data_IF_166535322257
#
_entry.id   IF_166535322257
#
_cell.length_a   1.000
_cell.length_b   1.000
_cell.length_c   1.000
_cell.angle_alpha   90.00
_cell.angle_beta   90.00
_cell.angle_gamma   90.00
#
_symmetry.space_group_name_H-M   'P 1'
#
loop_
_entity.id
_entity.type
_entity.pdbx_description
1 polymer ?
#
# COMPACT_ATOMS: atom_id res chain seq x y z
N UNK A 1 20.17 11.81 -0.17
CA UNK A 1 18.98 11.81 -0.73
C UNK A 1 18.26 10.28 -0.86
N UNK A 2 17.11 10.23 -0.20
CA UNK A 2 16.57 8.53 -0.59
C UNK A 2 16.69 8.04 -2.02
N UNK A 3 16.94 6.76 -2.52
CA UNK A 3 16.45 6.03 -3.16
C UNK A 3 15.23 6.03 -3.35
N UNK A 4 14.52 6.08 -4.60
CA UNK A 4 13.43 5.99 -5.02
C UNK A 4 13.25 4.20 -5.41
N UNK A 5 12.61 3.89 -4.41
CA UNK A 5 12.09 2.25 -4.87
C UNK A 5 10.67 1.66 -5.14
N UNK A 6 10.28 0.80 -5.68
CA UNK A 6 9.12 0.03 -5.79
C UNK A 6 8.87 -0.97 -5.13
N UNK A 7 7.68 -1.40 -4.48
CA UNK A 7 7.79 -2.89 -3.47
C UNK A 7 6.24 -3.59 -4.08
N UNK A 8 6.30 -4.48 -4.15
CA UNK A 8 4.89 -5.20 -4.29
C UNK A 8 4.24 -5.67 -3.07
N UNK A 9 3.54 -5.46 -2.38
CA UNK A 9 2.68 -5.97 -0.84
C UNK A 9 1.63 -6.53 -0.88
N UNK A 10 1.58 -7.40 -0.34
CA UNK A 10 0.19 -8.58 0.26
C UNK A 10 0.02 -8.00 1.27
N UNK A 11 -1.31 -7.52 1.96
CA UNK A 11 -1.88 -8.09 3.34
C UNK A 11 -3.07 -8.99 3.56
N UNK A 12 -2.73 -9.46 4.83
CA UNK A 12 -3.94 -10.51 5.22
C UNK A 12 -4.04 -9.67 6.39
N UNK A 13 -5.24 -10.81 6.71
CA UNK A 13 -6.09 -10.35 7.64
C UNK A 13 -7.41 -9.70 7.78
N UNK A 14 -7.87 -8.66 8.48
CA UNK A 14 -8.81 -8.08 8.76
C UNK A 14 -8.67 -6.71 8.09
N UNK A 15 -8.30 -7.24 6.61
CA UNK A 15 -7.90 -5.70 5.43
C UNK A 15 -9.01 -5.30 4.53
N UNK A 16 -10.14 -6.66 4.32
CA UNK A 16 -11.33 -6.02 3.73
C UNK A 16 -12.38 -5.47 4.50
N UNK A 17 -13.12 -4.53 3.46
CA UNK A 17 -14.77 -4.12 4.71
C UNK A 17 -14.10 -3.36 6.03
N UNK A 18 -12.79 -2.67 5.97
CA UNK A 18 -12.67 -1.96 7.09
C UNK A 18 -11.95 -0.65 6.46
N UNK A 19 -11.91 -0.48 4.90
CA UNK A 19 -11.81 1.20 4.18
C UNK A 19 -10.24 1.06 4.34
N UNK A 20 -10.05 -0.03 3.75
CA UNK A 20 -8.06 -0.24 3.96
C UNK A 20 -8.07 0.43 2.43
N UNK A 21 -8.15 0.34 2.05
CA UNK A 21 -8.00 1.32 0.27
C UNK A 21 -8.25 2.41 0.22
N UNK A 22 -9.29 2.53 0.83
CA UNK A 22 -9.57 4.27 1.36
C UNK A 22 -8.29 5.16 2.23
N UNK A 23 -7.93 4.42 2.84
CA UNK A 23 -7.11 4.60 4.53
C UNK A 23 -6.28 4.94 3.97
N UNK A 24 -5.32 3.65 2.72
CA UNK A 24 -4.28 3.32 2.14
C UNK A 24 -3.59 4.62 1.04
N UNK A 25 -5.18 5.20 -0.28
CA UNK A 25 -4.71 5.93 -0.56
C UNK A 25 -4.58 7.44 0.12
N UNK A 26 -5.00 7.49 1.09
CA UNK A 26 -5.12 8.90 1.93
C UNK A 26 -3.88 8.93 2.41
N UNK A 27 -3.06 8.04 3.21
CA UNK A 27 -1.52 8.15 3.50
C UNK A 27 -0.49 8.23 2.32
N UNK A 28 -0.65 7.49 1.00
CA UNK A 28 0.24 7.46 0.60
C UNK A 28 0.35 8.81 -0.32
N UNK A 29 -1.54 9.64 -0.81
CA UNK A 29 -1.09 10.99 -1.04
C UNK A 29 -0.56 11.84 -0.21
N UNK A 30 -0.61 11.57 1.36
CA UNK A 30 -0.28 12.54 1.85
C UNK A 30 1.29 12.51 1.91
N UNK A 31 2.02 11.16 1.79
CA UNK A 31 3.16 11.26 1.79
C UNK A 31 3.92 11.03 0.17
N UNK A 32 3.54 11.32 -0.41
CA UNK A 32 3.58 11.49 -1.94
C UNK A 32 4.23 10.20 -2.59
N UNK A 33 3.51 9.10 -1.93
CA UNK A 33 4.08 7.70 -2.79
C UNK A 33 2.51 8.06 -4.03
N UNK A 34 3.24 6.97 -5.23
CA UNK A 34 2.70 6.35 -5.77
C UNK A 34 2.26 5.18 -5.74
N UNK A 35 1.45 4.27 -6.80
CA UNK A 35 1.15 3.42 -6.57
C UNK A 35 -0.41 3.08 -6.81
N UNK A 36 -0.39 1.32 -6.28
CA UNK A 36 -2.22 1.25 -6.87
C UNK A 36 -2.24 0.29 -5.21
N UNK A 37 -3.53 0.09 -5.17
CA UNK A 37 -3.89 -0.93 -4.19
C UNK A 37 -5.43 -1.85 -5.02
N UNK A 38 -5.50 -2.40 -4.24
CA UNK A 38 -6.97 -3.56 -4.60
C UNK A 38 -7.24 -4.63 -3.71
N UNK A 39 -8.43 -5.19 -3.53
CA UNK A 39 -8.73 -6.11 -3.02
C UNK A 39 -8.41 -7.23 -3.31
N UNK A 40 -8.52 -8.00 -2.83
CA UNK A 40 -7.97 -9.85 -3.89
C UNK A 40 -9.49 -10.88 -3.52
N UNK A 41 -9.63 -11.74 -4.16
CA UNK A 41 -10.61 -12.55 -3.84
C UNK A 41 -10.50 -13.63 -2.80
N UNK A 42 -9.49 -13.76 -2.69
CA UNK A 42 -9.31 -14.54 -1.73
C UNK A 42 -8.81 -14.24 0.44
N UNK A 43 -9.77 -12.41 0.36
CA UNK A 43 -9.65 -11.37 0.97
C UNK A 43 -8.52 -10.65 1.54
N UNK A 44 -7.14 -11.20 1.01
CA UNK A 44 -6.24 -9.95 1.08
C UNK A 44 -6.25 -8.45 0.33
N UNK A 45 -5.39 -8.07 0.77
CA UNK A 45 -4.94 -6.57 -0.04
C UNK A 45 -3.82 -6.53 -0.94
N UNK A 46 -4.21 -5.90 -2.00
CA UNK A 46 -2.62 -6.22 -2.79
C UNK A 46 -2.68 -4.84 -3.24
N UNK A 47 -1.15 -4.20 -2.86
CA UNK A 47 -0.31 -2.61 -3.18
C UNK A 47 1.03 -3.32 -3.87
N UNK A 48 0.81 -2.17 -4.97
CA UNK A 48 2.35 -1.90 -5.34
C UNK A 48 2.56 0.05 -5.14
N UNK A 49 3.79 0.38 -4.20
CA UNK A 49 3.68 1.21 -3.97
C UNK A 49 5.26 2.12 -4.34
N UNK A 50 5.37 3.20 -4.15
CA UNK A 50 6.65 3.66 -4.75
C UNK A 50 7.40 5.09 -4.48
N UNK A 51 8.54 5.21 -3.69
CA UNK A 51 9.07 6.21 -3.33
C UNK A 51 10.08 6.02 -2.38
N UNK A 52 10.48 6.91 -1.78
CA UNK A 52 11.57 6.82 -0.67
C UNK A 52 11.52 5.60 0.38
N UNK A 53 12.67 4.60 0.50
CA UNK A 53 12.50 3.86 1.09
C UNK A 53 11.39 3.89 2.78
N UNK A 54 12.16 4.61 3.35
CA UNK A 54 12.02 5.08 4.94
C UNK A 54 10.53 6.03 4.38
N UNK A 55 10.01 6.17 3.49
CA UNK A 55 8.45 7.17 3.87
C UNK A 55 7.59 5.63 3.27
N UNK A 56 7.70 4.94 2.55
CA UNK A 56 7.12 3.48 2.16
C UNK A 56 7.12 2.82 3.65
N UNK A 57 7.81 2.81 4.42
CA UNK A 57 8.33 1.84 5.82
C UNK A 57 7.41 3.07 6.79
N UNK A 58 7.31 4.32 6.49
CA UNK A 58 6.49 5.20 7.36
C UNK A 58 5.16 4.66 6.80
N UNK A 59 4.29 4.68 5.68
CA UNK A 59 2.80 4.55 5.36
C UNK A 59 2.76 2.87 5.86
N UNK A 60 3.20 2.14 6.16
CA UNK A 60 3.39 0.41 6.22
C UNK A 60 3.05 0.79 8.30
N UNK A 61 3.85 1.67 8.61
CA UNK A 61 3.45 1.89 10.02
C UNK A 61 2.00 2.46 10.40
N UNK A 62 1.72 3.54 9.64
CA UNK A 62 0.15 4.35 9.53
C UNK A 62 -0.74 3.15 9.36
N UNK A 63 -0.30 2.56 8.69
CA UNK A 63 -1.61 1.39 7.88
C UNK A 63 -1.59 0.95 9.55
N UNK A 64 -0.67 0.21 9.87
CA UNK A 64 -1.25 -1.28 10.99
C UNK A 64 -1.70 0.15 12.56
N UNK A 65 -1.34 1.37 12.77
CA UNK A 65 -1.90 1.90 13.31
C UNK A 65 -3.61 2.78 13.20
N UNK A 66 -4.09 2.12 12.05
CA UNK A 66 -5.46 1.90 11.99
C UNK A 66 -6.60 1.27 13.11
N UNK A 67 -7.32 1.89 13.71
CA UNK A 67 -7.89 1.03 14.69
C UNK A 67 -9.12 -0.40 14.38
N UNK A 68 -9.67 0.01 12.85
CA UNK A 68 -10.20 -1.07 11.94
C UNK A 68 -9.43 -2.46 11.76
N UNK A 69 -8.29 -1.74 11.22
CA UNK A 69 -7.53 -2.48 10.20
C UNK A 69 -6.69 -3.89 11.32
N UNK A 70 -6.92 -4.87 10.77
CA UNK A 70 -6.24 -5.94 11.66
C UNK A 70 -5.33 -6.89 10.63
N UNK A 71 -3.98 -6.47 10.77
CA UNK A 71 -2.75 -6.91 9.77
C UNK A 71 -2.40 -8.40 10.50
N UNK A 72 -2.48 -9.81 9.91
CA UNK A 72 -1.52 -10.68 10.16
C UNK A 72 -0.63 -10.96 9.44
N UNK A 73 -0.64 -10.80 8.56
CA UNK A 73 0.38 -11.08 7.80
C UNK A 73 0.56 -10.07 6.85
N UNK A 74 1.84 -9.89 5.80
CA UNK A 74 2.54 -9.05 5.45
C UNK A 74 3.72 -9.64 4.66
N UNK A 75 3.51 -10.19 2.96
CA UNK A 75 4.55 -10.40 2.35
C UNK A 75 5.08 -9.42 1.11
N UNK A 76 6.00 -9.10 1.03
CA UNK A 76 7.13 -7.73 0.56
C UNK A 76 8.09 -8.21 -0.41
N UNK A 77 7.98 -7.62 -1.78
CA UNK A 77 9.28 -7.75 -2.48
C UNK A 77 9.19 -6.49 -3.11
N UNK A 78 10.63 -6.16 -3.45
CA UNK A 78 11.31 -5.01 -4.31
C UNK A 78 11.14 -5.73 -5.52
N UNK A 79 10.60 -4.14 -6.70
CA UNK A 79 10.59 -4.62 -7.93
C UNK A 79 11.00 -3.49 -8.70
N UNK A 80 10.82 -3.37 -10.15
CA UNK A 80 11.44 -2.24 -10.69
C UNK A 80 10.52 -1.24 -10.66
N UNK A 81 10.97 0.36 -10.54
CA UNK A 81 9.85 1.48 -10.56
C UNK A 81 9.49 1.66 -11.77
N UNK A 82 8.40 2.39 -11.88
CA UNK A 82 7.50 2.81 -12.98
C UNK A 82 7.71 4.61 -13.00
N UNK A 83 8.41 4.71 -13.81
CA UNK A 83 9.04 6.06 -14.51
C UNK A 83 7.99 7.05 -14.38
N UNK A 84 6.63 6.46 -15.09
CA UNK A 84 5.68 7.25 -15.40
C UNK A 84 4.53 7.26 -14.60
N UNK A 85 4.59 6.65 -13.33
CA UNK A 85 3.37 6.36 -12.24
C UNK A 85 3.69 7.92 -11.52
N UNK A 86 2.54 8.56 -11.44
CA UNK A 86 1.77 10.27 -10.91
C UNK A 86 1.31 9.99 -9.86
N UNK A 87 0.57 9.26 -9.62
CA UNK A 87 -0.29 8.97 -8.34
C UNK A 87 -0.67 7.60 -7.64
N UNK A 88 -1.16 7.80 -6.65
CA UNK A 88 -1.63 6.19 -5.74
C UNK A 88 -2.95 6.31 -6.16
N UNK A 89 -3.96 5.23 -7.26
CA UNK A 89 -4.79 4.91 -6.82
C UNK A 89 -5.18 3.65 -6.63
N UNK A 90 -6.86 3.82 -6.53
CA UNK A 90 -7.99 2.08 -6.16
C UNK A 90 -7.88 1.75 -7.63
N UNK A 91 -7.71 0.35 -7.20
CA UNK A 91 -7.75 -0.63 -8.99
C UNK A 91 -8.40 -1.62 -8.21
N UNK A 92 -8.97 -2.35 -9.13
CA UNK A 92 -9.94 -3.53 -9.64
C UNK A 92 -11.01 -3.53 -8.72
N UNK A 93 -12.61 -4.14 -9.17
CA UNK A 93 -13.22 -4.22 -9.05
C UNK A 93 -13.88 -4.67 -7.82
N UNK A 94 -13.45 -4.93 -6.84
CA UNK A 94 -13.95 -5.97 -5.83
C UNK A 94 -14.61 -4.74 -4.60
#
# INVERSE_FOLDING_TARGET
MSEMIRRHIRFSGRVQGVAFRYRAKEICGSLGLTGWVRNEYNGDVEMEVQGPRETINEMIRMIYAQPYIHIEGIESEEIAPDPDERSFRITGGL
#
